data_IF_290176476696
#
_entry.id   IF_290176476696
#
_cell.length_a   1.000
_cell.length_b   1.000
_cell.length_c   1.000
_cell.angle_alpha   90.00
_cell.angle_beta   90.00
_cell.angle_gamma   90.00
#
_symmetry.space_group_name_H-M   'P 1'
#
loop_
_entity.id
_entity.type
_entity.pdbx_description
1 polymer ?
#
# COMPACT_ATOMS: atom_id res chain seq x y z
N UNK A 1 15.59 -0.82 23.75
CA UNK A 1 14.29 -0.34 22.94
C UNK A 1 14.39 -1.80 21.76
N UNK A 2 13.61 -2.36 21.80
CA UNK A 2 13.31 -3.44 21.15
C UNK A 2 12.84 -2.90 19.69
N UNK A 3 13.77 -3.33 18.74
CA UNK A 3 13.51 -3.25 17.60
C UNK A 3 12.66 -4.23 16.64
N UNK A 4 12.10 -3.78 15.77
CA UNK A 4 11.27 -5.13 14.67
C UNK A 4 11.98 -5.43 13.67
N UNK A 5 12.68 -4.44 12.99
CA UNK A 5 13.89 -5.05 12.05
C UNK A 5 14.81 -3.95 12.22
N UNK A 6 16.03 -3.93 11.47
CA UNK A 6 17.16 -3.21 11.58
C UNK A 6 16.87 -2.18 10.55
N UNK A 7 15.92 -2.25 9.65
CA UNK A 7 16.04 -0.89 8.68
C UNK A 7 15.60 -0.19 8.77
N UNK A 8 16.29 0.94 8.44
CA UNK A 8 15.30 2.23 8.23
C UNK A 8 14.80 2.50 6.78
N UNK A 9 13.24 2.72 7.65
CA UNK A 9 12.56 3.40 6.54
C UNK A 9 12.42 4.64 6.23
N UNK A 10 12.05 5.08 5.16
CA UNK A 10 12.30 6.65 4.83
C UNK A 10 10.60 6.73 3.90
N UNK A 11 10.39 8.11 4.55
CA UNK A 11 9.46 8.47 3.78
C UNK A 11 9.14 10.34 3.85
N UNK A 12 8.75 11.12 3.48
CA UNK A 12 9.04 12.49 3.04
C UNK A 12 9.98 13.31 3.23
N UNK A 13 11.59 12.79 3.33
CA UNK A 13 12.59 12.79 3.56
C UNK A 13 13.10 12.88 5.03
N UNK A 14 11.86 11.75 5.85
CA UNK A 14 12.60 11.56 7.57
C UNK A 14 12.74 10.23 7.35
N UNK A 15 13.19 9.48 8.03
CA UNK A 15 13.77 8.64 8.78
C UNK A 15 12.95 7.62 9.79
N UNK A 16 12.80 7.04 9.95
CA UNK A 16 11.64 5.73 10.42
C UNK A 16 12.37 4.54 10.93
N UNK A 17 12.68 4.26 12.21
CA UNK A 17 12.75 2.61 12.43
C UNK A 17 11.45 2.11 13.20
N UNK A 18 11.31 1.28 13.26
CA UNK A 18 9.98 -0.03 13.43
C UNK A 18 10.43 -0.12 15.20
N UNK A 19 9.31 -0.19 15.66
CA UNK A 19 8.88 0.41 17.19
C UNK A 19 7.90 -0.33 17.64
N UNK A 20 7.54 -1.74 18.36
CA UNK A 20 6.41 -2.39 19.34
C UNK A 20 5.63 -1.29 19.30
N UNK A 21 5.55 -0.54 19.75
CA UNK A 21 4.82 0.97 20.43
C UNK A 21 5.21 2.15 19.91
N UNK A 22 5.29 2.16 18.43
CA UNK A 22 4.89 2.81 17.50
C UNK A 22 3.42 3.54 17.36
N UNK A 23 3.65 4.77 17.32
CA UNK A 23 2.32 5.46 17.26
C UNK A 23 2.03 6.06 15.45
N UNK A 24 2.39 5.05 14.52
CA UNK A 24 2.25 5.52 13.51
C UNK A 24 2.79 4.03 12.68
N UNK A 25 2.37 3.70 11.25
CA UNK A 25 2.24 2.57 10.19
C UNK A 25 2.40 3.26 9.31
N UNK A 26 3.38 2.77 8.30
CA UNK A 26 4.33 3.19 7.22
C UNK A 26 3.60 1.94 6.64
N UNK A 27 2.90 1.89 5.70
CA UNK A 27 2.24 1.38 4.43
C UNK A 27 3.15 1.32 3.26
N UNK A 28 3.43 0.25 2.25
CA UNK A 28 4.11 0.26 1.59
C UNK A 28 3.63 -0.74 0.28
N UNK A 29 3.23 -0.32 -1.04
CA UNK A 29 3.23 -0.94 -1.91
C UNK A 29 3.94 -0.58 -3.44
N UNK A 30 3.61 -1.91 -4.22
CA UNK A 30 4.34 -1.47 -5.74
C UNK A 30 3.58 -2.21 -6.86
N UNK A 31 3.45 -1.81 -7.55
CA UNK A 31 2.77 -2.27 -9.07
C UNK A 31 4.27 -3.14 -9.23
N UNK A 32 4.14 -4.40 -9.88
CA UNK A 32 4.83 -5.27 -11.01
C UNK A 32 4.58 -4.58 -12.70
N UNK A 33 5.79 -5.18 -13.15
CA UNK A 33 5.39 -4.57 -14.66
C UNK A 33 3.78 -5.05 -15.37
N UNK A 34 3.18 -4.70 -16.03
CA UNK A 34 1.66 -5.46 -16.50
C UNK A 34 0.88 -5.02 -15.60
N UNK A 35 1.18 -4.95 -14.50
CA UNK A 35 -0.37 -5.13 -13.42
C UNK A 35 -1.16 -3.78 -13.97
N UNK A 36 -0.78 -2.43 -14.63
CA UNK A 36 -1.37 -1.52 -15.08
C UNK A 36 -1.37 -1.39 -16.18
N UNK A 37 -2.16 -1.31 -17.60
CA UNK A 37 -1.68 -0.79 -18.58
C UNK A 37 -2.49 0.35 -18.63
N UNK A 38 -1.76 1.61 -18.84
CA UNK A 38 -2.42 3.31 -19.40
C UNK A 38 -3.75 3.50 -19.02
N UNK A 39 -3.89 3.15 -17.31
CA UNK A 39 -4.52 3.56 -16.38
C UNK A 39 -3.76 4.92 -15.41
N UNK A 40 -5.20 5.96 -15.30
CA UNK A 40 -4.84 6.79 -14.42
C UNK A 40 -5.99 6.18 -12.66
N UNK A 41 -4.93 6.88 -12.13
CA UNK A 41 -5.30 7.15 -10.70
C UNK A 41 -6.05 7.84 -10.22
N UNK A 42 -6.94 7.88 -9.74
CA UNK A 42 -7.85 9.20 -9.41
C UNK A 42 -7.95 9.34 -7.65
N UNK A 43 -7.68 8.35 -7.08
CA UNK A 43 -7.81 8.32 -6.05
C UNK A 43 -6.66 7.06 -5.02
N UNK A 44 -6.49 7.09 -4.02
CA UNK A 44 -5.73 6.07 -3.23
C UNK A 44 -6.54 6.09 -1.99
N UNK A 45 -6.78 4.56 -1.60
CA UNK A 45 -7.85 4.88 -0.54
C UNK A 45 -7.43 3.06 0.23
N UNK A 46 -7.51 2.97 1.53
CA UNK A 46 -7.03 2.58 2.55
C UNK A 46 -7.81 1.45 3.27
N UNK A 47 -8.06 0.24 3.11
CA UNK A 47 -9.29 -0.93 3.77
C UNK A 47 -8.29 -1.07 4.97
N UNK A 48 -9.26 -1.01 5.71
CA UNK A 48 -9.04 -2.42 6.86
C UNK A 48 -10.15 -3.38 6.67
N UNK A 49 -9.83 -4.45 7.50
CA UNK A 49 -10.20 -5.69 8.06
C UNK A 49 -10.82 -6.34 6.39
N UNK A 50 -10.41 -5.93 5.06
CA UNK A 50 -11.35 -6.46 3.67
C UNK A 50 -10.07 -7.99 3.82
N UNK A 51 -10.45 -8.96 3.09
CA UNK A 51 -9.64 -10.20 2.79
C UNK A 51 -10.17 -10.64 1.35
N UNK A 52 -8.48 -11.08 0.85
CA UNK A 52 -8.55 -11.68 -0.19
C UNK A 52 -9.64 -12.33 -0.49
N UNK A 53 -10.42 -12.58 -2.03
CA UNK A 53 -11.01 -14.07 -2.36
C UNK A 53 -10.57 -15.65 -2.19
N UNK A 54 -11.45 -16.33 -1.89
CA UNK A 54 -10.89 -17.37 -1.20
C UNK A 54 -9.84 -18.27 -2.48
N UNK A 55 -9.39 -17.70 -3.99
CA UNK A 55 -8.68 -18.59 -4.79
C UNK A 55 -7.44 -17.59 -4.78
N UNK A 56 -7.34 -16.86 -4.19
CA UNK A 56 -6.39 -15.65 -4.68
C UNK A 56 -4.95 -16.21 -3.78
N UNK A 57 -3.52 -16.39 -4.63
CA UNK A 57 -2.55 -16.97 -4.36
C UNK A 57 -2.36 -15.78 -3.33
N UNK A 58 -1.47 -16.90 -2.26
CA UNK A 58 -0.85 -16.40 -0.75
C UNK A 58 0.18 -14.93 -1.67
N UNK A 59 0.46 -13.92 -1.61
CA UNK A 59 1.50 -12.99 -1.79
C UNK A 59 1.47 -12.47 -3.19
N UNK A 60 -0.06 -12.56 -3.68
CA UNK A 60 -0.34 -11.58 -4.69
C UNK A 60 -0.84 -10.27 -4.26
N UNK A 61 -0.25 -9.24 -4.91
CA UNK A 61 -0.37 -7.89 -4.27
C UNK A 61 -1.22 -7.26 -4.86
N UNK A 62 -1.21 -7.51 -6.20
CA UNK A 62 -2.53 -6.35 -7.41
C UNK A 62 -3.36 -7.41 -7.43
N UNK A 63 -4.21 -6.96 -6.62
CA UNK A 63 -6.05 -7.69 -6.69
C UNK A 63 -6.80 -7.07 -8.09
N UNK A 64 -7.60 -7.65 -8.66
CA UNK A 64 -8.98 -6.58 -9.33
C UNK A 64 -9.77 -6.54 -8.04
N UNK A 65 -10.98 -5.77 -8.71
CA UNK A 65 -11.78 -5.43 -7.41
C UNK A 65 -12.58 -6.22 -7.26
N UNK A 66 -12.82 -7.65 -7.91
CA UNK A 66 -14.03 -8.86 -7.32
C UNK A 66 -12.65 -9.53 -6.39
N UNK A 67 -12.00 -9.51 -6.20
CA UNK A 67 -10.56 -10.00 -5.12
C UNK A 67 -10.33 -9.72 -4.07
N UNK A 68 -10.88 -8.68 -4.01
CA UNK A 68 -10.73 -8.34 -2.34
C UNK A 68 -12.73 -8.11 -1.70
N UNK A 69 -12.37 -8.85 -0.75
CA UNK A 69 -13.87 -8.70 0.17
C UNK A 69 -14.33 -7.99 0.90
N UNK A 70 -15.19 -7.14 1.38
CA UNK A 70 -15.71 -6.30 2.46
C UNK A 70 -14.48 -5.64 2.89
N UNK A 71 -14.26 -4.91 4.04
CA UNK A 71 -13.51 -4.03 4.53
C UNK A 71 -14.10 -2.33 4.86
N UNK A 72 -13.69 -1.89 5.48
CA UNK A 72 -13.72 -0.36 5.69
C UNK A 72 -13.13 0.61 5.27
N UNK A 73 -13.38 1.25 4.55
CA UNK A 73 -12.46 2.57 3.73
C UNK A 73 -12.40 3.49 5.10
N UNK A 74 -11.36 3.71 5.53
CA UNK A 74 -10.46 4.50 6.60
C UNK A 74 -9.73 5.79 6.22
N UNK A 75 -9.55 5.95 5.00
CA UNK A 75 -8.90 6.99 4.37
C UNK A 75 -9.24 7.24 2.61
N UNK A 76 -9.65 7.96 2.02
CA UNK A 76 -9.42 8.13 0.92
C UNK A 76 -8.80 9.58 0.52
N UNK A 77 -7.68 9.40 -0.47
CA UNK A 77 -7.26 10.71 -1.17
C UNK A 77 -7.11 10.96 -2.59
N UNK A 78 -7.32 11.75 -3.01
CA UNK A 78 -7.49 12.07 -4.06
C UNK A 78 -6.69 12.75 -4.93
N UNK A 79 -5.90 11.56 -6.06
CA UNK A 79 -4.71 11.93 -6.97
C UNK A 79 -4.55 12.03 -8.04
N UNK A 80 -3.92 12.10 -8.70
CA UNK A 80 -3.71 12.36 -10.64
C UNK A 80 -2.56 11.65 -10.53
N UNK A 81 -2.15 10.42 -11.14
CA UNK A 81 -1.49 9.75 -11.36
C UNK A 81 -1.32 8.64 -12.40
N UNK A 82 -0.42 8.85 -13.73
CA UNK A 82 -0.66 8.21 -14.69
C UNK A 82 0.04 6.95 -14.76
N UNK A 83 -0.60 5.80 -14.75
CA UNK A 83 0.29 4.45 -14.60
C UNK A 83 0.67 3.58 -15.69
N UNK A 84 1.88 3.16 -15.57
CA UNK A 84 2.74 2.59 -17.23
C UNK A 84 2.75 1.25 -16.92
N UNK A 85 2.89 0.64 -17.66
CA UNK A 85 2.69 -1.14 -17.95
C UNK A 85 4.36 -0.88 -18.07
N UNK A 86 5.29 -0.50 -18.41
CA UNK A 86 6.62 -0.67 -18.37
C UNK A 86 7.38 -0.17 -17.16
N UNK A 87 6.36 0.67 -16.14
CA UNK A 87 6.88 0.95 -14.65
C UNK A 87 6.48 0.41 -13.80
N UNK A 88 7.18 0.51 -12.35
CA UNK A 88 6.75 0.05 -11.36
C UNK A 88 6.20 1.15 -10.29
N UNK A 89 5.68 1.58 -10.54
CA UNK A 89 4.88 2.51 -9.07
C UNK A 89 4.95 2.24 -7.67
N UNK A 90 5.47 2.70 -6.92
CA UNK A 90 5.35 2.76 -5.53
C UNK A 90 4.65 3.27 -4.31
N UNK A 91 3.81 3.36 -3.99
CA UNK A 91 2.85 4.41 -3.37
C UNK A 91 3.49 3.91 -1.48
N UNK A 92 3.88 5.07 -1.31
CA UNK A 92 4.39 5.45 0.28
C UNK A 92 3.35 6.18 1.11
N UNK A 93 2.20 5.18 2.37
CA UNK A 93 1.69 6.31 2.80
C UNK A 93 2.03 5.87 4.49
N UNK A 94 2.29 7.36 5.05
CA UNK A 94 2.58 7.21 6.04
C UNK A 94 1.09 7.79 7.17
N UNK A 95 0.69 6.50 7.90
CA UNK A 95 -0.73 6.93 9.21
C UNK A 95 -0.06 7.18 10.27
N UNK A 96 -1.19 7.78 11.17
CA UNK A 96 -0.89 8.40 12.49
C UNK A 96 -1.97 7.49 13.26
N UNK A 97 -1.91 7.16 14.44
CA UNK A 97 -3.05 7.02 15.24
C UNK A 97 -3.20 7.46 16.86
#
# INVERSE_FOLDING_TARGET
MTRVSDGVYSHSGHHFTPFIKGTKVLLAARTQFHDVDNKQAASVSIFVHATPAKHISPGKLWLKPDELIGGVEILKTPISLSLRKDIREQFKILLRF
#
